data_IF_705119195924
#
_entry.id   IF_705119195924
#
_cell.length_a   1.000
_cell.length_b   1.000
_cell.length_c   1.000
_cell.angle_alpha   90.00
_cell.angle_beta   90.00
_cell.angle_gamma   90.00
#
_symmetry.space_group_name_H-M   'P 1'
#
loop_
_entity.id
_entity.type
_entity.pdbx_description
1 polymer ?
#
# COMPACT_ATOMS: atom_id res chain seq x y z
N UNK A 1 60.62 20.43 3.31
CA UNK A 1 59.97 21.71 2.65
C UNK A 1 58.89 21.39 2.61
N UNK A 2 57.43 22.32 2.97
CA UNK A 2 56.42 22.75 2.23
C UNK A 2 55.74 23.10 1.32
N UNK A 3 55.07 22.69 0.23
CA UNK A 3 54.57 23.84 -0.53
C UNK A 3 52.75 23.50 -0.72
N UNK A 4 52.06 23.84 0.21
CA UNK A 4 50.35 24.05 -0.30
C UNK A 4 50.26 24.90 -1.12
N UNK A 5 49.81 23.93 -2.13
CA UNK A 5 48.51 25.11 -3.31
C UNK A 5 47.28 24.82 -2.88
N UNK A 6 46.44 25.88 -1.72
CA UNK A 6 45.33 25.99 -2.30
C UNK A 6 44.48 27.06 -3.50
N UNK A 7 43.73 26.68 -4.11
CA UNK A 7 42.51 26.86 -5.14
C UNK A 7 41.38 27.68 -4.67
N UNK A 8 41.64 28.63 -4.82
CA UNK A 8 40.48 29.45 -5.05
C UNK A 8 39.45 29.37 -5.40
N UNK A 9 37.90 29.48 -4.94
CA UNK A 9 36.66 28.97 -5.74
C UNK A 9 36.48 30.51 -6.67
N UNK A 10 36.08 31.06 -7.42
CA UNK A 10 35.16 32.47 -8.09
C UNK A 10 33.60 32.63 -7.43
N UNK A 11 33.64 33.24 -7.32
CA UNK A 11 32.02 33.84 -6.60
C UNK A 11 31.12 34.66 -8.11
N UNK A 12 30.64 33.14 -8.26
CA UNK A 12 29.53 34.11 -9.72
C UNK A 12 28.16 34.73 -9.25
N UNK A 13 28.69 35.88 -9.37
CA UNK A 13 27.12 36.86 -9.00
C UNK A 13 25.57 36.41 -9.51
N UNK A 14 25.05 37.17 -8.96
CA UNK A 14 23.49 36.91 -9.53
C UNK A 14 23.08 38.24 -10.38
N UNK A 15 22.45 37.73 -11.39
CA UNK A 15 22.12 38.76 -12.71
C UNK A 15 20.77 38.60 -12.50
N UNK A 16 20.21 39.71 -11.76
CA UNK A 16 18.30 39.68 -12.22
C UNK A 16 18.08 39.67 -13.41
N UNK A 17 16.91 39.04 -14.44
CA UNK A 17 16.47 39.06 -15.75
C UNK A 17 15.06 40.45 -16.06
N UNK A 18 14.97 40.59 -16.57
CA UNK A 18 13.59 41.80 -16.26
C UNK A 18 12.44 41.28 -17.17
N UNK A 19 11.68 41.13 -16.72
CA UNK A 19 10.44 40.70 -17.55
C UNK A 19 9.71 41.55 -18.40
N UNK A 20 9.41 41.62 -19.67
CA UNK A 20 8.99 42.49 -20.06
C UNK A 20 7.32 42.00 -21.06
N UNK A 21 6.38 43.45 -19.92
CA UNK A 21 5.18 43.37 -20.24
C UNK A 21 4.94 42.87 -21.21
N UNK A 22 3.99 43.05 -21.95
CA UNK A 22 3.80 42.93 -23.42
C UNK A 22 1.96 43.16 -23.32
N UNK A 23 1.58 43.57 -23.04
CA UNK A 23 0.10 44.36 -23.03
C UNK A 23 -0.26 44.74 -24.44
N UNK A 24 -1.40 43.60 -25.37
CA UNK A 24 -1.66 44.19 -26.87
C UNK A 24 -3.04 44.32 -26.57
N UNK A 25 -4.13 44.95 -26.45
CA UNK A 25 -5.51 44.83 -26.45
C UNK A 25 -5.85 45.24 -28.43
N UNK A 26 -6.46 43.46 -28.56
CA UNK A 26 -7.37 43.83 -30.47
C UNK A 26 -8.59 43.11 -30.18
N UNK A 27 -9.44 43.88 -29.88
CA UNK A 27 -10.50 43.45 -31.04
C UNK A 27 -11.40 42.58 -31.29
N UNK A 28 -12.59 42.56 -31.22
CA UNK A 28 -13.51 41.47 -31.03
C UNK A 28 -14.17 41.91 -32.20
N UNK A 29 -13.63 40.83 -32.63
CA UNK A 29 -14.62 40.67 -34.60
C UNK A 29 -15.55 39.49 -34.26
N UNK A 30 -17.29 40.84 -34.63
CA UNK A 30 -18.73 39.57 -34.78
C UNK A 30 -18.60 39.41 -35.67
N UNK A 31 -18.36 37.76 -35.82
CA UNK A 31 -18.56 36.95 -37.68
C UNK A 31 -20.26 36.96 -37.20
N UNK A 32 -21.18 36.88 -37.82
CA UNK A 32 -22.17 36.47 -38.18
C UNK A 32 -21.97 34.94 -39.20
N UNK A 33 -22.00 34.19 -38.43
CA UNK A 33 -22.19 33.09 -39.62
C UNK A 33 -23.43 32.04 -39.13
N UNK A 34 -24.32 31.45 -40.10
CA UNK A 34 -25.44 31.10 -40.88
C UNK A 34 -25.71 29.92 -39.74
N UNK A 35 -26.41 29.75 -39.32
CA UNK A 35 -27.20 28.33 -39.21
C UNK A 35 -26.69 26.91 -39.78
N UNK A 36 -25.95 26.43 -39.19
CA UNK A 36 -25.93 24.84 -39.48
C UNK A 36 -26.24 23.64 -38.81
N UNK A 37 -27.67 23.38 -39.14
CA UNK A 37 -28.32 22.13 -37.77
C UNK A 37 -27.20 21.04 -37.70
N UNK A 38 -27.00 21.06 -36.54
CA UNK A 38 -26.09 19.76 -36.13
C UNK A 38 -27.04 19.18 -35.44
N UNK A 39 -27.53 18.27 -36.47
CA UNK A 39 -28.25 16.95 -36.06
C UNK A 39 -27.05 16.20 -34.57
N UNK A 40 -27.36 16.49 -33.13
CA UNK A 40 -27.39 16.20 -31.84
C UNK A 40 -27.83 14.84 -32.33
N UNK A 41 -26.95 14.19 -32.54
CA UNK A 41 -27.47 12.85 -31.75
C UNK A 41 -27.60 12.09 -30.16
N UNK A 42 -29.28 12.10 -30.23
CA UNK A 42 -29.50 12.51 -28.60
C UNK A 42 -28.64 10.78 -28.00
N UNK A 43 -27.34 10.99 -27.82
CA UNK A 43 -26.96 10.11 -26.84
C UNK A 43 -27.87 9.75 -25.58
N UNK A 44 -28.26 8.51 -26.03
CA UNK A 44 -29.22 7.64 -24.38
C UNK A 44 -28.48 8.07 -23.40
N UNK A 45 -29.11 9.12 -22.41
CA UNK A 45 -28.70 9.73 -20.90
C UNK A 45 -28.99 8.38 -20.48
N UNK A 46 -28.06 7.71 -20.27
CA UNK A 46 -27.84 6.54 -18.88
C UNK A 46 -28.89 6.92 -17.65
N UNK A 47 -29.96 6.41 -17.36
CA UNK A 47 -30.57 6.74 -16.40
C UNK A 47 -29.76 6.73 -14.95
N UNK A 48 -30.17 7.63 -14.24
CA UNK A 48 -29.30 8.00 -12.94
C UNK A 48 -29.06 6.37 -12.19
N UNK A 49 -27.82 5.97 -12.36
CA UNK A 49 -27.38 4.87 -11.67
C UNK A 49 -27.85 5.04 -9.79
N UNK A 50 -28.54 4.01 -9.56
CA UNK A 50 -29.35 4.10 -8.32
C UNK A 50 -28.30 3.44 -7.24
N UNK A 51 -27.25 4.35 -6.38
CA UNK A 51 -26.32 3.61 -5.31
C UNK A 51 -26.93 4.00 -4.17
N UNK A 52 -26.62 2.95 -3.41
CA UNK A 52 -26.83 3.16 -1.93
C UNK A 52 -25.85 3.67 -1.39
N UNK A 53 -26.16 4.51 -0.36
CA UNK A 53 -24.91 4.97 0.47
C UNK A 53 -24.67 3.53 2.01
N UNK A 54 -23.66 3.86 1.96
CA UNK A 54 -23.44 2.75 3.13
C UNK A 54 -23.86 2.89 4.22
N UNK A 55 -23.96 1.77 4.72
CA UNK A 55 -24.65 1.83 6.41
C UNK A 55 -23.59 1.79 7.07
N UNK A 56 -24.03 2.79 8.59
CA UNK A 56 -22.76 2.47 9.25
C UNK A 56 -22.11 1.38 10.00
N UNK A 57 -22.53 0.21 10.16
CA UNK A 57 -21.58 -0.87 9.90
C UNK A 57 -20.41 -1.26 9.11
N UNK A 58 -21.18 -0.65 7.57
CA UNK A 58 -20.05 -1.09 6.15
C UNK A 58 -19.22 0.29 6.14
N UNK A 59 -19.46 1.47 6.85
CA UNK A 59 -18.74 2.16 6.78
C UNK A 59 -17.45 1.78 8.07
N UNK A 60 -17.92 1.39 9.37
CA UNK A 60 -17.45 0.87 10.58
C UNK A 60 -16.15 -0.15 9.75
N UNK A 61 -16.93 -0.77 9.55
CA UNK A 61 -15.99 -1.95 8.98
C UNK A 61 -15.03 -1.76 7.67
N UNK A 62 -15.31 -0.74 6.87
CA UNK A 62 -14.07 -0.22 5.99
C UNK A 62 -13.17 0.59 6.77
N UNK A 63 -13.36 1.52 7.49
CA UNK A 63 -12.57 2.02 8.52
C UNK A 63 -11.82 1.28 9.26
N UNK A 64 -12.43 0.20 9.68
CA UNK A 64 -11.47 -0.52 10.62
C UNK A 64 -10.79 -1.46 9.59
N UNK A 65 -10.97 -2.09 8.37
CA UNK A 65 -9.88 -2.85 7.68
C UNK A 65 -9.24 -1.96 6.96
N UNK A 66 -9.58 -0.80 6.40
CA UNK A 66 -7.94 -0.17 5.56
C UNK A 66 -7.10 0.49 6.87
N UNK A 67 -7.80 0.49 8.07
CA UNK A 67 -6.64 1.18 9.42
C UNK A 67 -5.63 -0.14 9.80
N UNK A 68 -6.30 -1.26 9.39
CA UNK A 68 -5.45 -2.65 9.82
C UNK A 68 -4.43 -3.09 8.50
N UNK A 69 -4.97 -2.90 7.14
CA UNK A 69 -3.84 -3.16 6.12
C UNK A 69 -3.18 -2.08 6.12
N UNK A 70 -3.46 -1.03 6.48
CA UNK A 70 -2.25 0.31 6.66
C UNK A 70 -0.86 -0.34 7.76
N UNK A 71 -1.80 -0.33 8.71
CA UNK A 71 -0.88 -1.22 10.17
C UNK A 71 -0.14 -2.36 9.54
N UNK A 72 -0.56 -3.86 9.15
CA UNK A 72 0.16 -4.44 8.42
C UNK A 72 1.06 -4.15 7.65
N UNK A 73 0.88 -3.54 6.74
CA UNK A 73 1.73 -3.32 5.46
C UNK A 73 2.82 -2.56 5.96
N UNK A 74 3.17 -1.87 6.71
CA UNK A 74 3.90 -0.39 7.60
C UNK A 74 5.14 -2.21 8.40
N UNK A 75 3.86 -3.06 9.17
CA UNK A 75 4.89 -4.35 9.73
C UNK A 75 5.61 -4.90 8.83
N UNK A 76 5.30 -5.32 7.55
CA UNK A 76 6.06 -6.12 6.15
C UNK A 76 6.76 -5.46 6.32
N UNK A 77 6.74 -4.22 5.98
CA UNK A 77 7.93 -3.39 5.16
C UNK A 77 8.96 -3.19 6.29
N UNK A 78 8.79 -2.80 7.76
CA UNK A 78 9.50 -2.38 8.89
C UNK A 78 10.36 -4.02 9.07
N UNK A 79 10.12 -5.41 8.88
CA UNK A 79 9.99 -6.78 8.95
C UNK A 79 11.12 -6.51 7.68
N UNK A 80 11.09 -6.35 6.63
CA UNK A 80 11.76 -6.61 5.40
C UNK A 80 13.11 -5.86 5.14
N UNK A 81 12.89 -5.01 6.12
CA UNK A 81 14.26 -3.51 6.24
C UNK A 81 15.07 -4.18 7.63
N UNK A 82 14.33 -4.98 8.48
CA UNK A 82 15.41 -5.35 9.37
C UNK A 82 16.03 -6.33 9.01
N UNK A 83 15.22 -7.38 8.57
CA UNK A 83 15.76 -8.40 7.89
C UNK A 83 16.84 -8.52 6.89
N UNK A 84 16.78 -7.75 5.85
CA UNK A 84 17.93 -7.75 4.87
C UNK A 84 18.96 -7.58 5.47
N UNK A 85 19.84 -6.34 5.83
CA UNK A 85 20.82 -6.55 5.83
C UNK A 85 21.72 -7.52 6.66
N UNK A 86 20.71 -8.47 7.56
CA UNK A 86 21.50 -9.76 8.00
C UNK A 86 21.47 -11.04 7.11
N UNK A 87 20.29 -11.26 6.96
CA UNK A 87 20.52 -12.07 5.45
C UNK A 87 21.46 -11.71 4.66
N UNK A 88 21.51 -10.84 3.45
CA UNK A 88 22.53 -10.30 2.63
C UNK A 88 23.62 -10.27 2.93
N UNK A 89 24.39 -10.78 4.16
CA UNK A 89 25.63 -10.11 4.96
C UNK A 89 26.05 -12.16 4.49
N UNK A 90 25.28 -12.96 4.79
CA UNK A 90 25.22 -14.51 4.66
C UNK A 90 25.08 -14.78 3.11
N UNK A 91 23.86 -14.50 2.77
CA UNK A 91 23.94 -14.57 1.45
C UNK A 91 23.13 -13.63 0.11
N UNK A 92 24.47 -12.77 -0.28
CA UNK A 92 24.92 -11.99 -1.04
C UNK A 92 23.73 -11.81 -2.45
N UNK A 93 23.41 -13.24 -2.81
CA UNK A 93 22.92 -13.78 -4.16
C UNK A 93 21.11 -13.47 -3.93
N UNK A 94 20.24 -13.05 -3.06
CA UNK A 94 19.04 -12.94 -2.95
C UNK A 94 18.85 -11.45 -2.68
N UNK A 95 19.92 -10.41 -3.25
CA UNK A 95 19.42 -9.58 -3.05
C UNK A 95 18.01 -8.58 -4.12
N UNK A 96 18.46 -9.30 -4.97
CA UNK A 96 17.34 -8.73 -6.15
C UNK A 96 16.12 -9.22 -5.26
N UNK A 97 16.06 -10.59 -4.78
CA UNK A 97 14.73 -11.11 -3.99
C UNK A 97 14.45 -10.08 -3.17
N UNK A 98 15.10 -9.94 -2.51
CA UNK A 98 14.89 -9.12 -0.81
C UNK A 98 14.23 -7.53 -1.18
N UNK A 99 15.21 -7.13 -2.39
CA UNK A 99 14.81 -5.87 -2.47
C UNK A 99 13.06 -5.84 -3.42
N UNK A 100 12.70 -7.10 -4.59
CA UNK A 100 12.01 -7.07 -4.24
C UNK A 100 10.62 -7.18 -3.95
N UNK A 101 10.65 -8.26 -2.72
CA UNK A 101 9.61 -8.10 -1.97
C UNK A 101 9.48 -6.54 -0.73
N UNK A 102 10.28 -5.67 -0.44
CA UNK A 102 10.32 -4.80 0.15
C UNK A 102 9.89 -3.58 -0.71
N UNK A 103 10.25 -3.33 -2.44
CA UNK A 103 9.92 -2.66 -2.90
C UNK A 103 8.12 -3.14 -3.48
N UNK A 104 7.98 -4.31 -3.13
CA UNK A 104 6.01 -4.40 -3.39
C UNK A 104 5.40 -4.22 -2.09
N UNK A 105 6.27 -4.56 -1.02
CA UNK A 105 5.73 -3.54 0.36
C UNK A 105 5.23 -2.41 0.64
N UNK A 106 6.36 -1.66 0.20
CA UNK A 106 6.36 -0.08 0.35
C UNK A 106 5.50 0.47 -0.39
N UNK A 107 5.32 -0.52 -1.72
CA UNK A 107 4.35 0.07 -2.84
C UNK A 107 2.54 -0.36 -1.78
N UNK A 108 2.58 -1.00 -1.25
CA UNK A 108 1.27 -1.66 -0.85
C UNK A 108 0.79 -0.65 0.73
N UNK A 109 2.23 -0.64 1.64
CA UNK A 109 2.07 0.41 2.46
C UNK A 109 1.47 2.38 1.39
N UNK A 110 2.41 2.11 0.66
CA UNK A 110 1.74 3.66 0.01
C UNK A 110 0.64 3.55 -0.23
N UNK A 111 -0.10 2.22 -1.12
CA UNK A 111 -1.70 2.40 -1.38
C UNK A 111 -2.47 2.42 -0.30
N UNK A 112 -2.54 1.56 0.84
CA UNK A 112 -3.49 1.75 2.15
C UNK A 112 -2.91 3.45 2.70
N UNK A 113 -2.25 3.93 2.72
CA UNK A 113 -1.40 5.16 3.70
C UNK A 113 -2.34 6.42 2.63
N UNK A 114 -2.59 6.80 1.27
CA UNK A 114 -3.09 7.33 0.85
C UNK A 114 -4.53 7.24 0.88
N UNK A 115 -5.02 5.67 0.83
CA UNK A 115 -6.37 5.78 1.51
C UNK A 115 -6.84 6.26 2.39
N UNK A 116 -6.07 5.46 3.36
CA UNK A 116 -6.44 6.28 4.81
C UNK A 116 -6.25 7.66 4.78
N UNK A 117 -5.87 8.39 4.27
CA UNK A 117 -5.82 9.69 4.32
C UNK A 117 -6.68 10.47 3.66
N UNK A 118 -7.31 9.78 2.19
CA UNK A 118 -8.27 10.52 1.22
C UNK A 118 -9.75 9.87 2.58
N UNK A 119 -9.81 8.98 2.83
CA UNK A 119 -11.15 8.40 3.84
C UNK A 119 -10.64 9.38 5.03
N UNK A 120 -10.14 10.06 5.66
CA UNK A 120 -9.79 10.37 7.00
C UNK A 120 -9.93 9.69 8.11
N UNK A 121 -9.69 8.24 7.54
CA UNK A 121 -9.23 7.03 8.52
C UNK A 121 -8.05 7.28 9.22
N UNK A 122 -8.51 7.34 10.86
CA UNK A 122 -7.36 7.45 11.63
C UNK A 122 -6.57 6.20 11.92
N UNK A 123 -5.01 6.30 11.93
CA UNK A 123 -4.38 4.82 12.10
C UNK A 123 -4.54 4.74 13.12
N UNK A 124 -3.95 3.26 13.47
CA UNK A 124 -4.14 2.49 14.99
C UNK A 124 -2.82 3.56 16.07
N UNK A 125 -4.15 4.03 17.14
CA UNK A 125 -3.14 4.12 17.94
C UNK A 125 -2.02 3.51 18.71
N UNK A 126 -1.78 1.92 18.12
CA UNK A 126 -0.76 1.70 18.55
C UNK A 126 0.39 1.51 17.47
N UNK A 127 0.35 2.32 16.65
CA UNK A 127 1.16 2.59 15.49
C UNK A 127 2.74 2.26 16.05
N UNK A 128 3.35 3.24 16.93
CA UNK A 128 4.81 2.86 17.57
C UNK A 128 5.22 1.60 18.14
N UNK A 129 4.33 1.25 18.74
CA UNK A 129 4.54 -0.10 19.28
C UNK A 129 4.52 -1.21 18.20
N UNK A 130 4.07 -1.30 17.16
CA UNK A 130 3.68 -1.88 16.40
C UNK A 130 5.06 -1.99 15.19
N UNK A 131 5.23 -0.55 15.10
CA UNK A 131 6.63 -0.27 14.86
C UNK A 131 7.77 -1.26 14.99
N UNK A 132 8.12 -0.98 16.45
CA UNK A 132 9.20 -1.12 17.21
C UNK A 132 8.90 -2.87 17.05
N UNK A 133 7.80 -3.74 17.72
CA UNK A 133 7.76 -5.39 17.49
C UNK A 133 7.81 -5.73 16.21
N UNK A 134 7.96 -5.14 15.27
CA UNK A 134 7.87 -5.31 13.88
C UNK A 134 9.21 -5.43 13.33
N UNK A 135 10.06 -4.53 13.70
CA UNK A 135 11.41 -4.60 13.28
C UNK A 135 12.46 -5.40 13.84
N UNK A 136 11.90 -5.33 15.39
CA UNK A 136 12.65 -6.31 16.53
C UNK A 136 12.74 -7.59 16.24
N UNK A 137 10.81 -8.38 15.31
CA UNK A 137 10.82 -8.97 15.12
C UNK A 137 11.20 -9.79 13.86
N UNK A 138 11.84 -9.02 12.71
CA UNK A 138 12.28 -9.03 11.56
C UNK A 138 13.95 -9.09 11.94
N UNK A 139 14.69 -8.29 12.97
CA UNK A 139 15.64 -8.53 13.21
C UNK A 139 15.97 -9.56 14.22
N UNK A 140 15.29 -10.04 14.81
CA UNK A 140 15.95 -11.27 15.72
C UNK A 140 16.03 -12.21 15.12
N UNK A 141 14.59 -12.71 14.27
CA UNK A 141 14.64 -14.05 13.18
C UNK A 141 15.54 -13.76 12.30
N UNK A 142 16.25 -12.89 11.33
CA UNK A 142 17.34 -13.02 10.51
C UNK A 142 18.59 -13.13 11.74
N UNK A 143 18.63 -12.40 13.14
CA UNK A 143 19.92 -13.01 13.79
C UNK A 143 19.86 -14.93 13.99
N UNK A 144 18.18 -15.21 14.08
CA UNK A 144 18.46 -17.07 14.29
C UNK A 144 18.69 -18.09 13.50
N UNK A 145 18.90 -17.07 12.51
CA UNK A 145 18.82 -17.72 10.99
C UNK A 145 18.36 -16.98 9.50
N UNK A 146 18.43 -17.64 8.62
CA UNK A 146 18.31 -17.38 7.02
C UNK A 146 16.67 -18.24 7.43
N UNK A 147 16.44 -19.54 7.49
CA UNK A 147 15.29 -20.26 7.59
C UNK A 147 14.51 -19.60 8.50
N UNK A 148 15.27 -19.35 9.61
CA UNK A 148 14.12 -18.58 10.74
C UNK A 148 13.21 -17.27 10.19
N UNK A 149 14.19 -16.54 9.26
CA UNK A 149 13.80 -15.21 8.67
C UNK A 149 12.22 -15.37 7.98
N UNK A 150 13.16 -16.61 6.47
CA UNK A 150 11.93 -16.87 6.13
C UNK A 150 10.75 -17.81 6.67
N UNK A 151 10.63 -18.58 7.53
CA UNK A 151 9.67 -18.92 8.38
C UNK A 151 9.17 -18.32 9.10
N UNK A 152 9.43 -16.87 9.34
CA UNK A 152 9.40 -15.35 9.96
C UNK A 152 7.95 -15.03 8.95
N UNK A 153 8.33 -14.64 7.57
CA UNK A 153 7.95 -14.17 6.95
C UNK A 153 6.72 -14.94 5.90
N UNK A 154 7.08 -16.40 5.82
CA UNK A 154 6.25 -17.36 5.38
C UNK A 154 4.47 -17.41 6.65
N UNK A 155 4.82 -17.04 7.78
CA UNK A 155 4.06 -16.75 9.24
C UNK A 155 3.11 -15.60 8.50
N UNK A 156 3.76 -14.39 8.63
CA UNK A 156 3.69 -12.64 8.66
C UNK A 156 2.33 -12.83 7.18
N UNK A 157 2.80 -12.93 6.22
CA UNK A 157 2.06 -13.07 4.57
C UNK A 157 1.13 -13.92 4.78
N UNK A 158 1.07 -15.31 5.44
CA UNK A 158 0.14 -16.04 6.06
C UNK A 158 -1.26 -15.21 6.40
N UNK A 159 -1.38 -14.39 7.80
CA UNK A 159 -2.09 -14.29 8.31
C UNK A 159 -2.64 -12.51 7.24
N UNK A 160 -1.66 -11.83 7.02
CA UNK A 160 -1.90 -10.45 6.29
C UNK A 160 -2.47 -11.37 4.86
N UNK A 161 -2.37 -12.09 4.07
CA UNK A 161 -3.08 -12.56 2.99
C UNK A 161 -4.51 -13.46 3.36
N UNK A 162 -4.34 -13.78 4.76
CA UNK A 162 -5.56 -14.10 5.57
C UNK A 162 -6.88 -13.44 5.54
N UNK A 163 -6.01 -12.12 6.32
CA UNK A 163 -6.88 -11.25 6.78
C UNK A 163 -7.37 -10.08 5.47
N UNK A 164 -7.01 -10.25 3.98
CA UNK A 164 -7.22 -9.95 2.67
C UNK A 164 -8.49 -10.86 2.23
N UNK A 165 -7.95 -11.75 2.14
CA UNK A 165 -9.28 -12.91 1.86
C UNK A 165 -10.67 -12.74 2.60
N UNK A 166 -10.60 -12.41 3.89
CA UNK A 166 -11.74 -12.48 4.83
C UNK A 166 -12.68 -10.88 4.39
N UNK A 167 -11.43 -9.70 4.13
CA UNK A 167 -12.09 -8.91 3.72
C UNK A 167 -12.82 -8.58 2.35
N UNK A 168 -11.63 -9.27 1.30
CA UNK A 168 -12.78 -9.54 -0.18
C UNK A 168 -14.17 -10.41 0.20
N UNK A 169 -13.68 -11.32 0.84
CA UNK A 169 -15.28 -12.34 1.18
C UNK A 169 -16.47 -11.24 1.56
N UNK A 170 -16.20 -10.62 2.42
CA UNK A 170 -17.25 -9.16 2.94
C UNK A 170 -17.30 -8.37 2.29
N UNK A 171 -16.75 -7.93 1.36
CA UNK A 171 -17.29 -6.93 0.46
C UNK A 171 -17.95 -7.41 -0.72
N UNK A 172 -17.72 -8.73 -1.28
CA UNK A 172 -18.46 -9.48 -2.29
C UNK A 172 -19.95 -9.33 -1.82
N UNK A 173 -19.71 -10.19 -0.37
CA UNK A 173 -21.32 -10.19 -0.04
C UNK A 173 -21.73 -9.44 -0.11
N UNK A 174 -21.56 -7.90 0.13
CA UNK A 174 -22.24 -6.64 0.33
C UNK A 174 -22.67 -6.20 -1.02
N UNK A 175 -21.53 -6.55 -2.38
CA UNK A 175 -21.69 -5.95 -3.23
C UNK A 175 -23.38 -7.08 -3.99
N UNK A 176 -23.16 -8.13 -3.81
CA UNK A 176 -24.20 -9.57 -4.41
C UNK A 176 -25.33 -8.98 -4.18
N UNK A 177 -25.41 -8.46 -2.58
CA UNK A 177 -26.54 -7.88 -1.64
C UNK A 177 -26.91 -6.78 -2.61
N UNK A 178 -26.70 -6.11 -2.54
CA UNK A 178 -27.05 -4.73 -3.35
C UNK A 178 -27.35 -4.74 -4.70
N UNK A 179 -26.71 -5.65 -5.66
CA UNK A 179 -26.75 -6.18 -6.85
C UNK A 179 -28.14 -6.94 -6.95
N UNK A 180 -28.91 -7.43 -6.03
CA UNK A 180 -29.97 -8.54 -6.04
C UNK A 180 -31.13 -6.93 -5.50
N UNK A 181 -30.89 -5.99 -4.56
CA UNK A 181 -31.61 -5.11 -4.26
C UNK A 181 -31.88 -3.88 -5.87
N UNK A 182 -31.20 -4.31 -6.60
CA UNK A 182 -30.97 -3.54 -7.92
C UNK A 182 -30.18 -2.24 -7.80
N UNK A 183 -29.38 -2.19 -6.90
CA UNK A 183 -28.14 -0.84 -6.42
C UNK A 183 -26.73 -1.37 -7.30
N UNK A 184 -26.07 -0.44 -8.26
CA UNK A 184 -25.37 -0.48 -8.80
C UNK A 184 -24.14 0.11 -7.46
N UNK A 185 -22.99 -0.92 -7.68
CA UNK A 185 -21.46 -0.62 -6.88
C UNK A 185 -20.85 0.56 -7.46
N UNK A 186 -20.58 1.14 -6.72
CA UNK A 186 -19.80 2.66 -6.80
C UNK A 186 -18.65 2.14 -7.26
N UNK A 187 -17.78 2.81 -8.42
CA UNK A 187 -16.55 2.94 -9.00
C UNK A 187 -15.42 2.56 -7.97
N UNK A 188 -15.06 3.61 -6.55
CA UNK A 188 -14.69 3.22 -5.66
C UNK A 188 -14.44 2.41 -5.11
N UNK A 189 -15.69 1.16 -4.85
CA UNK A 189 -15.91 0.15 -3.96
C UNK A 189 -15.19 -0.78 -4.53
N UNK A 190 -15.34 -0.85 -6.48
CA UNK A 190 -15.11 -1.79 -7.08
C UNK A 190 -13.46 -2.01 -7.30
N UNK A 191 -12.79 -0.56 -7.15
CA UNK A 191 -11.40 -0.65 -7.30
C UNK A 191 -10.66 -0.92 -6.04
N UNK A 192 -11.25 -0.74 -4.71
CA UNK A 192 -10.69 -0.89 -3.35
C UNK A 192 -10.97 -2.63 -3.75
N UNK A 193 -12.15 -3.48 -4.25
CA UNK A 193 -11.97 -4.91 -4.20
C UNK A 193 -11.12 -5.50 -5.44
N UNK A 194 -10.50 -4.90 -6.09
CA UNK A 194 -9.53 -5.05 -7.33
C UNK A 194 -7.83 -4.54 -6.80
N UNK A 195 -8.09 -3.86 -5.96
CA UNK A 195 -6.86 -3.41 -4.97
C UNK A 195 -6.44 -4.20 -3.93
N UNK A 196 -7.51 -4.72 -3.05
CA UNK A 196 -7.03 -5.99 -2.27
C UNK A 196 -7.13 -7.15 -2.98
N UNK A 197 -7.37 -7.62 -3.98
CA UNK A 197 -7.23 -8.86 -4.83
C UNK A 197 -6.12 -8.75 -5.43
N UNK A 198 -5.40 -7.78 -5.75
CA UNK A 198 -4.20 -7.48 -6.45
C UNK A 198 -3.34 -7.81 -5.57
N UNK A 199 -2.72 -7.11 -4.40
CA UNK A 199 -2.15 -6.80 -3.43
C UNK A 199 -2.07 -8.31 -2.31
N UNK A 200 -3.23 -9.02 -1.91
CA UNK A 200 -3.48 -10.36 -1.59
C UNK A 200 -2.66 -11.43 -2.75
N UNK A 201 -2.83 -11.38 -3.70
CA UNK A 201 -2.11 -12.12 -4.79
C UNK A 201 -0.57 -12.12 -4.29
N UNK A 202 -0.09 -11.20 -4.60
CA UNK A 202 1.13 -10.17 -4.42
C UNK A 202 1.65 -10.87 -2.75
N UNK A 203 1.14 -10.79 -2.15
CA UNK A 203 0.98 -11.42 -0.21
C UNK A 203 1.78 -13.13 -0.54
N UNK A 204 0.82 -14.22 -1.06
CA UNK A 204 0.52 -14.99 -1.48
C UNK A 204 1.72 -15.41 -2.40
N UNK A 205 2.59 -14.36 -3.17
CA UNK A 205 3.96 -14.68 -4.16
C UNK A 205 4.69 -14.76 -3.06
N UNK A 206 4.43 -13.85 -2.08
CA UNK A 206 5.98 -13.50 -0.74
C UNK A 206 5.84 -14.70 -0.11
N UNK A 207 4.49 -15.38 0.02
CA UNK A 207 4.58 -16.65 0.96
C UNK A 207 5.28 -17.84 0.49
N UNK A 208 4.90 -18.25 -0.66
CA UNK A 208 5.52 -18.87 -1.71
C UNK A 208 6.91 -18.90 -2.13
N UNK A 209 7.50 -17.64 -2.16
CA UNK A 209 8.52 -17.40 -2.19
C UNK A 209 9.36 -17.72 -1.03
N UNK A 210 9.04 -17.36 0.33
CA UNK A 210 9.47 -17.92 1.56
C UNK A 210 9.47 -19.31 1.48
N UNK A 211 8.63 -20.05 1.19
CA UNK A 211 8.34 -21.61 1.26
C UNK A 211 9.94 -22.36 0.93
N UNK A 212 9.52 -21.37 -0.95
CA UNK A 212 10.58 -22.06 -1.57
C UNK A 212 12.40 -21.85 -0.75
N UNK A 213 12.51 -20.34 -0.21
CA UNK A 213 13.38 -20.12 0.07
C UNK A 213 13.41 -20.89 1.59
N UNK A 214 13.45 -22.28 1.92
CA UNK A 214 14.13 -23.37 3.00
C UNK A 214 13.05 -22.94 4.56
N UNK A 215 12.34 -21.55 4.57
CA UNK A 215 11.21 -21.73 5.77
C UNK A 215 10.56 -22.88 6.53
N UNK A 216 10.27 -23.69 6.09
CA UNK A 216 10.06 -25.14 6.54
C UNK A 216 11.49 -25.87 7.06
N UNK A 217 12.44 -25.14 6.35
CA UNK A 217 13.78 -25.89 8.01
C UNK A 217 14.21 -25.40 8.85
N UNK A 218 13.57 -24.28 9.39
CA UNK A 218 13.11 -23.80 10.47
C UNK A 218 13.38 -24.75 11.59
N UNK A 219 14.20 -25.15 12.51
CA UNK A 219 14.06 -25.98 13.66
C UNK A 219 13.68 -25.03 15.16
N UNK A 220 12.54 -25.05 16.13
CA UNK A 220 11.36 -26.28 15.33
C UNK A 220 10.31 -25.01 14.45
N UNK A 221 10.34 -25.44 13.40
CA UNK A 221 9.15 -24.45 12.64
C UNK A 221 7.78 -23.86 13.15
N UNK A 222 7.02 -25.32 13.28
CA UNK A 222 5.77 -24.93 14.04
C UNK A 222 5.84 -24.16 15.24
N UNK A 223 6.58 -24.10 15.88
CA UNK A 223 6.56 -23.63 16.97
C UNK A 223 6.66 -21.84 16.76
N UNK A 224 7.65 -21.55 15.57
CA UNK A 224 8.01 -20.54 15.26
C UNK A 224 6.96 -19.59 14.87
N UNK A 225 6.81 -20.10 13.73
CA UNK A 225 5.16 -19.73 12.61
C UNK A 225 4.37 -20.04 13.56
N UNK A 226 4.09 -21.02 14.65
CA UNK A 226 2.78 -20.81 15.62
C UNK A 226 2.48 -19.34 16.42
N UNK A 227 3.82 -19.31 17.13
CA UNK A 227 3.96 -17.90 17.93
C UNK A 227 4.41 -16.67 17.14
N UNK A 228 4.23 -16.32 16.22
CA UNK A 228 4.29 -15.48 15.14
C UNK A 228 3.03 -15.35 14.60
N UNK A 229 2.06 -16.01 14.16
CA UNK A 229 1.00 -16.16 13.41
C UNK A 229 0.10 -15.74 14.61
N UNK A 230 0.25 -16.17 15.93
CA UNK A 230 -0.50 -15.83 17.13
C UNK A 230 -0.50 -14.26 17.77
N UNK A 231 0.44 -13.94 17.43
CA UNK A 231 0.83 -12.42 17.73
C UNK A 231 0.45 -11.32 16.69
N UNK A 232 0.71 -12.38 15.16
CA UNK A 232 -0.08 -11.33 14.13
C UNK A 232 -1.91 -11.30 13.98
N UNK A 233 -1.92 -12.26 14.78
CA UNK A 233 -3.77 -12.26 14.87
C UNK A 233 -3.99 -11.23 15.79
N UNK A 234 -3.29 -11.41 16.96
CA UNK A 234 -3.48 -10.10 18.19
C UNK A 234 -3.41 -9.15 17.88
N UNK A 235 -2.28 -8.56 17.25
CA UNK A 235 -2.06 -7.48 16.47
C UNK A 235 -3.20 -6.63 15.29
N UNK A 236 -3.74 -7.23 14.78
CA UNK A 236 -5.10 -7.18 13.59
C UNK A 236 -6.14 -7.29 14.86
N UNK A 237 -6.41 -8.12 15.83
CA UNK A 237 -7.41 -7.79 16.24
C UNK A 237 -7.91 -6.79 17.32
N UNK A 238 -6.46 -6.12 17.52
CA UNK A 238 -6.38 -5.13 18.45
C UNK A 238 -6.96 -3.91 18.06
N UNK A 239 -6.20 -4.03 16.60
CA UNK A 239 -5.88 -2.72 15.23
C UNK A 239 -7.49 -2.29 14.95
N UNK A 240 -8.12 -3.59 14.72
CA UNK A 240 -9.51 -3.01 14.75
C UNK A 240 -10.26 -1.85 15.50
N UNK A 241 -9.88 -2.14 16.52
CA UNK A 241 -10.31 -1.02 17.53
C UNK A 241 -10.14 0.05 17.96
N UNK A 242 -8.46 -0.02 17.70
CA UNK A 242 -8.04 1.22 18.34
C UNK A 242 -7.18 1.99 17.57
#
# INVERSE_FOLDING_TARGET
>A
MASTRALVRPLCTLGARPVASFYRPCVRTIATTSNAQASVAAGSAEAPKKRKPLTKEQSDFLDSALRVNQAGELAAVLIYAAQSPVILRSKPHLRKLMAHMYDQEEGHFNTFNSMIHKHRIRPTALYPLWSVMATGLGWSTAMMGYEAAMACTEAVETEIGGHYNEQIRTLLEMITQWEAEGYEVGEELSELVKTLRRIRDEELEHLDHAVEHDARKAEPHWLLTGVIRAGCRGAIWVSERV
#
